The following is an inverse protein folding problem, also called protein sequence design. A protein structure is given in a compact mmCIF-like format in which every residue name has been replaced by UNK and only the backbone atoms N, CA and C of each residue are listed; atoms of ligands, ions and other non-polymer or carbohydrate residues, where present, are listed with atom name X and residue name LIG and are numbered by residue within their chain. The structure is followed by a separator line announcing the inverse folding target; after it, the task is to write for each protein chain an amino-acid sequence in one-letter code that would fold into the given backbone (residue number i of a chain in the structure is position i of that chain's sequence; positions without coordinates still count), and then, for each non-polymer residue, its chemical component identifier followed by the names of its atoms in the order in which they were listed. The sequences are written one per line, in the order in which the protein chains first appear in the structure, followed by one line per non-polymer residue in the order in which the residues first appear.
data_IF_086852621768
#
_entry.id   IF_086852621768
#
_cell.length_a   1.000
_cell.length_b   1.000
_cell.length_c   1.000
_cell.angle_alpha   90.00
_cell.angle_beta   90.00
_cell.angle_gamma   90.00
#
_symmetry.space_group_name_H-M   'P 1'
#
loop_
_entity.id
_entity.type
_entity.pdbx_description
1 polymer ?
#
# COMPACT_ATOMS: atom_id res chain seq x y z
N UNK A 1 -5.44 4.82 20.51
CA UNK A 1 -4.24 4.93 19.70
C UNK A 1 -4.21 3.70 19.21
N UNK A 2 -4.66 3.34 17.93
CA UNK A 2 -4.79 2.25 16.87
C UNK A 2 -5.89 2.06 15.80
N UNK A 3 -6.18 3.39 15.33
CA UNK A 3 -7.31 4.05 14.83
C UNK A 3 -6.69 3.63 13.01
N UNK A 4 -5.66 3.58 12.66
CA UNK A 4 -5.16 4.00 11.42
C UNK A 4 -5.48 2.66 10.22
N UNK A 5 -5.04 1.42 11.20
CA UNK A 5 -4.76 0.02 10.62
C UNK A 5 -6.90 -0.21 10.45
N UNK A 6 -7.64 -0.07 11.18
CA UNK A 6 -9.16 -0.23 11.16
C UNK A 6 -10.27 0.70 10.02
N UNK A 7 -9.43 1.46 10.04
CA UNK A 7 -10.34 2.61 8.69
C UNK A 7 -9.64 2.22 7.36
N UNK A 8 -8.31 1.64 6.90
CA UNK A 8 -7.94 0.88 5.94
C UNK A 8 -8.54 -0.27 5.46
N UNK A 9 -8.63 -0.71 6.43
CA UNK A 9 -9.74 -2.46 6.52
C UNK A 9 -10.89 -2.37 6.41
N UNK A 10 -11.62 -1.33 5.96
CA UNK A 10 -13.06 -0.68 5.92
C UNK A 10 -13.45 -0.74 4.50
N UNK A 11 -12.01 0.22 3.85
CA UNK A 11 -12.11 0.78 2.62
C UNK A 11 -11.74 -0.51 1.51
N UNK A 12 -10.79 -1.45 1.82
CA UNK A 12 -10.48 -2.80 1.62
C UNK A 12 -11.43 -3.79 1.60
N UNK A 13 -11.97 -3.88 2.89
CA UNK A 13 -12.98 -4.67 3.08
C UNK A 13 -14.66 -4.18 2.17
N UNK A 14 -14.76 -2.92 1.98
CA UNK A 14 -15.75 -2.72 1.11
C UNK A 14 -16.14 -2.97 -0.74
N UNK A 15 -14.19 -2.69 -1.02
CA UNK A 15 -14.18 -2.96 -2.19
C UNK A 15 -14.09 -4.17 -2.72
N UNK A 16 -13.85 -5.54 -1.80
CA UNK A 16 -13.74 -6.50 -1.96
C UNK A 16 -15.10 -7.54 -2.00
N UNK A 17 -15.93 -6.75 -0.96
CA UNK A 17 -17.20 -7.41 -0.36
C UNK A 17 -18.30 -6.67 -1.92
N UNK A 18 -17.81 -5.84 -2.49
CA UNK A 18 -18.39 -5.38 -3.88
C UNK A 18 -18.51 -6.15 -4.82
N UNK A 19 -17.32 -6.76 -5.00
CA UNK A 19 -17.20 -7.30 -5.76
C UNK A 19 -17.06 -8.90 -5.77
N UNK A 20 -18.08 -9.25 -4.40
CA UNK A 20 -18.41 -10.29 -4.23
C UNK A 20 -17.31 -11.44 -3.22
N UNK A 21 -16.64 -11.04 -2.73
CA UNK A 21 -15.70 -11.48 -1.47
C UNK A 21 -16.85 -11.56 -0.09
N UNK A 22 -16.26 -13.16 0.25
CA UNK A 22 -16.56 -13.14 1.83
C UNK A 22 -15.32 -12.83 2.64
N UNK A 23 -15.19 -11.90 3.22
CA UNK A 23 -13.99 -10.51 4.17
C UNK A 23 -13.96 -10.81 5.24
N UNK A 24 -12.83 -11.59 6.02
CA UNK A 24 -12.33 -11.80 7.19
C UNK A 24 -11.09 -10.76 7.20
N UNK A 25 -10.73 -10.42 8.46
CA UNK A 25 -10.38 -9.79 9.08
C UNK A 25 -9.30 -10.39 10.46
N UNK A 26 -8.88 -11.46 10.31
CA UNK A 26 -8.29 -12.20 11.70
C UNK A 26 -7.56 -11.06 12.40
N UNK A 27 -8.18 -11.00 13.95
CA UNK A 27 -7.74 -10.43 15.45
C UNK A 27 -6.17 -10.85 15.62
N UNK A 28 -5.99 -11.76 15.42
CA UNK A 28 -4.46 -12.69 15.67
C UNK A 28 -3.74 -12.03 14.28
N UNK A 29 -3.86 -10.98 13.09
CA UNK A 29 -2.97 -10.34 12.04
C UNK A 29 -1.97 -9.46 12.60
N UNK A 30 -1.02 -9.34 12.21
CA UNK A 30 0.23 -8.49 13.15
C UNK A 30 1.00 -7.71 11.79
N UNK A 31 1.92 -6.95 12.14
CA UNK A 31 2.58 -6.31 10.77
C UNK A 31 3.33 -7.67 10.19
N UNK A 32 3.44 -7.54 8.48
CA UNK A 32 4.42 -8.59 8.11
C UNK A 32 5.54 -8.46 8.18
N UNK A 33 6.53 -8.07 9.04
CA UNK A 33 7.96 -8.04 9.47
C UNK A 33 8.54 -7.53 8.67
N UNK A 34 8.05 -6.02 7.73
CA UNK A 34 9.10 -5.86 6.44
C UNK A 34 9.99 -4.46 7.10
N UNK A 35 9.80 -4.16 8.08
CA UNK A 35 11.05 -3.30 8.92
C UNK A 35 12.16 -4.01 9.46
N UNK A 36 11.40 -4.66 10.17
CA UNK A 36 12.50 -5.95 10.90
C UNK A 36 13.54 -6.78 9.52
N UNK A 37 12.97 -6.61 8.44
CA UNK A 37 13.74 -7.59 7.64
C UNK A 37 14.33 -6.74 6.60
N UNK A 38 13.98 -5.45 6.72
CA UNK A 38 14.89 -4.33 5.83
C UNK A 38 15.80 -3.77 7.04
N UNK A 39 16.15 -4.01 8.30
CA UNK A 39 16.74 -3.65 9.16
C UNK A 39 18.36 -4.83 9.11
N UNK A 40 17.70 -5.83 8.70
CA UNK A 40 18.34 -6.99 8.69
C UNK A 40 18.14 -7.91 10.17
N UNK A 41 17.37 -7.40 10.87
CA UNK A 41 16.68 -8.28 12.28
C UNK A 41 15.94 -9.60 11.60
N UNK A 42 16.77 -10.36 11.39
CA UNK A 42 16.15 -12.21 10.70
C UNK A 42 15.23 -12.61 11.43
N UNK A 43 15.50 -12.69 12.80
CA UNK A 43 14.64 -13.37 14.14
C UNK A 43 13.20 -13.08 14.41
N UNK A 44 13.01 -11.32 14.20
CA UNK A 44 12.02 -10.41 14.98
C UNK A 44 11.39 -10.54 13.64
N UNK A 45 11.62 -11.07 11.94
CA UNK A 45 11.28 -10.97 11.00
C UNK A 45 10.25 -12.37 10.70
N UNK A 46 11.59 -13.18 11.08
CA UNK A 46 10.49 -14.93 11.04
C UNK A 46 9.45 -15.03 11.86
N UNK A 47 9.87 -14.57 13.70
CA UNK A 47 8.54 -14.53 14.50
C UNK A 47 7.14 -13.47 13.98
N UNK A 48 7.44 -12.61 13.26
CA UNK A 48 6.20 -12.26 12.66
C UNK A 48 6.13 -12.95 11.56
N UNK A 49 7.05 -13.21 10.48
CA UNK A 49 5.88 -14.62 9.37
C UNK A 49 5.55 -15.16 9.66
N UNK A 50 6.16 -16.43 11.32
CA UNK A 50 5.23 -17.29 11.56
C UNK A 50 3.93 -17.11 12.11
N UNK A 51 3.36 -15.94 13.09
CA UNK A 51 2.30 -14.95 12.74
C UNK A 51 1.27 -15.31 11.78
N UNK A 52 2.29 -14.59 10.98
CA UNK A 52 0.75 -13.94 9.74
C UNK A 52 1.11 -15.02 8.83
N UNK A 53 1.54 -16.45 8.76
CA UNK A 53 1.48 -17.56 8.52
C UNK A 53 0.34 -18.53 9.04
N UNK A 54 0.54 -18.49 10.35
CA UNK A 54 -0.56 -19.12 11.21
C UNK A 54 -2.12 -18.48 11.47
N UNK A 55 -2.12 -17.16 11.07
CA UNK A 55 -3.53 -16.99 10.85
C UNK A 55 -4.23 -16.59 9.76
N UNK A 56 -3.34 -16.53 8.39
CA UNK A 56 -4.01 -16.68 7.09
C UNK A 56 -3.41 -18.01 5.97
N UNK A 57 -3.02 -18.91 6.64
CA UNK A 57 -3.15 -19.73 5.59
C UNK A 57 -3.68 -20.78 5.07
N UNK A 58 -5.49 -20.69 6.42
CA UNK A 58 -6.80 -21.27 6.14
C UNK A 58 -7.61 -20.93 5.12
N UNK A 59 -6.84 -19.38 4.44
CA UNK A 59 -8.21 -18.70 3.85
C UNK A 59 -7.60 -18.87 2.35
N UNK A 60 -8.52 -18.82 1.78
CA UNK A 60 -8.29 -19.23 -0.11
C UNK A 60 -7.13 -17.75 -0.34
N UNK A 61 -7.31 -16.43 -0.64
CA UNK A 61 -6.73 -15.76 -1.00
C UNK A 61 -6.23 -14.37 0.47
N UNK A 62 -5.13 -14.29 0.07
CA UNK A 62 -4.47 -13.08 1.19
C UNK A 62 -5.02 -11.93 0.53
N UNK A 63 -5.22 -10.90 1.12
CA UNK A 63 -5.38 -9.45 0.25
C UNK A 63 -4.63 -8.45 0.88
N UNK A 64 -3.38 -7.74 0.73
CA UNK A 64 -2.50 -6.85 1.33
C UNK A 64 -2.81 -5.64 0.77
N UNK A 65 -3.31 -4.11 1.26
CA UNK A 65 -3.51 -2.85 0.83
C UNK A 65 -2.41 -2.26 0.11
N UNK A 66 -1.44 -2.67 0.71
CA UNK A 66 -0.08 -2.25 0.65
C UNK A 66 0.71 -2.98 -0.16
N UNK A 67 1.70 -2.62 -1.14
CA UNK A 67 2.21 -3.28 -1.87
C UNK A 67 3.36 -3.63 -1.40
N UNK A 68 4.32 -2.97 -0.28
CA UNK A 68 4.78 -3.78 0.21
C UNK A 68 4.87 -4.69 1.26
N UNK A 69 4.00 -4.96 2.08
CA UNK A 69 3.19 -6.08 2.45
C UNK A 69 3.02 -7.42 1.47
N UNK A 70 2.34 -6.72 1.15
CA UNK A 70 1.68 -7.93 -0.09
C UNK A 70 3.39 -8.69 -1.02
N UNK A 71 4.28 -7.69 -1.16
CA UNK A 71 5.76 -8.08 -1.51
C UNK A 71 6.28 -8.92 -0.93
N UNK A 72 6.19 -8.96 0.49
CA UNK A 72 7.26 -9.42 1.54
C UNK A 72 6.70 -10.71 1.91
N UNK A 73 5.39 -10.35 1.71
CA UNK A 73 4.94 -11.99 2.09
C UNK A 73 4.58 -12.93 0.86
N UNK A 74 4.68 -12.31 -0.48
CA UNK A 74 4.60 -13.15 -1.43
C UNK A 74 6.16 -13.38 -1.95
N UNK A 75 7.13 -12.81 -1.85
CA UNK A 75 8.89 -12.84 -2.47
C UNK A 75 9.48 -13.27 -1.09
N UNK A 76 9.43 -12.73 -0.39
CA UNK A 76 10.51 -12.77 0.87
C UNK A 76 10.29 -13.52 1.84
N UNK A 77 8.96 -14.11 2.32
CA UNK A 77 8.74 -15.19 3.45
C UNK A 77 9.13 -16.31 2.93
N UNK A 78 8.90 -16.84 1.87
CA UNK A 78 9.81 -18.27 1.57
C UNK A 78 11.22 -18.27 1.71
N UNK A 79 12.15 -17.25 1.61
CA UNK A 79 13.43 -17.39 2.10
C UNK A 79 14.17 -17.03 3.63
N UNK A 80 12.99 -16.64 4.36
CA UNK A 80 13.00 -16.12 5.88
C UNK A 80 13.12 -17.71 6.32
N UNK A 81 12.90 -18.98 6.21
CA UNK A 81 12.58 -20.32 6.03
C UNK A 81 13.43 -21.26 5.32
N UNK A 82 14.62 -20.47 5.17
CA UNK A 82 15.58 -22.03 4.28
C UNK A 82 16.52 -23.00 5.18
N UNK A 83 16.43 -22.46 6.53
CA UNK A 83 16.76 -23.19 7.70
C UNK A 83 15.64 -24.38 8.31
N UNK A 84 14.13 -23.79 7.91
CA UNK A 84 12.86 -24.40 8.50
C UNK A 84 12.43 -25.26 7.37
N UNK A 85 12.19 -26.08 6.75
CA UNK A 85 11.46 -26.75 5.92
C UNK A 85 10.11 -26.53 6.04
N UNK A 86 9.30 -26.88 7.28
CA UNK A 86 8.10 -26.89 6.99
C UNK A 86 7.65 -25.50 7.10
N UNK A 87 7.80 -24.63 8.25
CA UNK A 87 7.71 -23.10 7.74
C UNK A 87 7.60 -22.82 6.15
N UNK A 88 9.01 -23.14 5.80
CA UNK A 88 9.45 -22.70 4.36
C UNK A 88 8.16 -23.49 3.53
N UNK A 89 7.54 -24.59 3.33
CA UNK A 89 6.22 -24.96 2.72
C UNK A 89 5.53 -24.43 2.79
N UNK A 90 5.02 -24.02 4.47
CA UNK A 90 3.63 -22.94 4.83
C UNK A 90 3.70 -21.78 4.20
N UNK A 91 5.34 -20.79 4.34
CA UNK A 91 5.60 -19.80 3.18
C UNK A 91 4.90 -19.63 1.87
N UNK A 92 5.48 -20.76 1.41
CA UNK A 92 5.29 -20.79 -0.17
C UNK A 92 3.56 -21.15 -0.58
N UNK A 93 2.93 -21.56 0.27
CA UNK A 93 1.90 -22.27 0.29
C UNK A 93 0.94 -20.62 0.29
N UNK A 94 1.40 -20.18 1.39
CA UNK A 94 0.62 -18.42 1.63
C UNK A 94 1.36 -17.30 0.63
N UNK A 95 2.39 -17.77 0.17
CA UNK A 95 2.85 -16.76 -1.04
C UNK A 95 1.47 -16.73 -2.32
N UNK A 96 1.58 -17.76 -2.54
CA UNK A 96 1.22 -18.41 -3.66
C UNK A 96 -0.95 -17.78 -3.97
N UNK A 97 -1.01 -17.31 -2.76
CA UNK A 97 -2.35 -16.36 -2.35
C UNK A 97 -2.43 -15.45 -2.24
N UNK A 98 -1.07 -14.90 -2.02
CA UNK A 98 -1.25 -13.79 -1.63
C UNK A 98 -1.12 -12.27 -2.59
N UNK A 99 -1.72 -11.06 -2.67
CA UNK A 99 -2.48 -10.09 -3.39
C UNK A 99 -1.97 -9.08 -2.91
N UNK A 100 -1.40 -8.03 -3.94
CA UNK A 100 -1.96 -6.57 -3.11
C UNK A 100 -3.58 -6.15 -3.74
N UNK A 101 -4.21 -5.08 -3.36
CA UNK A 101 -5.67 -5.21 -3.28
C UNK A 101 -5.87 -4.56 -4.60
N UNK A 102 -5.32 -3.52 -5.43
CA UNK A 102 -5.57 -3.38 -6.77
C UNK A 102 -5.31 -4.50 -7.73
N UNK A 103 -4.62 -5.07 -7.55
CA UNK A 103 -4.18 -6.22 -8.50
C UNK A 103 -4.90 -7.26 -8.33
N UNK A 104 -5.37 -7.66 -6.89
CA UNK A 104 -6.46 -8.66 -6.83
C UNK A 104 -7.85 -8.36 -7.40
N UNK A 105 -8.11 -7.12 -7.24
CA UNK A 105 -9.70 -6.80 -7.94
C UNK A 105 -9.33 -6.94 -9.83
N UNK A 106 -8.33 -6.62 -10.31
CA UNK A 106 -8.31 -6.47 -11.46
C UNK A 106 -8.37 -7.51 -12.57
N UNK A 107 -6.81 -8.16 -11.43
CA UNK A 107 -6.41 -9.45 -12.46
C UNK A 107 -6.96 -10.79 -12.09
N UNK A 108 -7.33 -10.87 -10.55
CA UNK A 108 -7.79 -12.07 -10.31
C UNK A 108 -9.63 -11.85 -10.19
N UNK A 109 -10.17 -10.83 -9.56
CA UNK A 109 -11.51 -10.54 -9.58
C UNK A 109 -12.08 -10.57 -11.27
N UNK A 110 -11.41 -9.71 -12.29
CA UNK A 110 -11.59 -8.91 -13.30
C UNK A 110 -12.66 -7.95 -13.22
N UNK A 111 -12.17 -7.22 -12.21
CA UNK A 111 -13.34 -5.87 -11.96
C UNK A 111 -12.54 -4.67 -13.00
N UNK A 112 -13.82 -4.37 -13.63
CA UNK A 112 -13.26 -3.03 -14.47
C UNK A 112 -13.83 -1.56 -13.90
N UNK A 113 -14.75 -1.55 -13.46
CA UNK A 113 -15.43 -1.03 -12.60
C UNK A 113 -15.65 -0.40 -11.36
N UNK A 114 -15.43 0.66 -10.52
CA UNK A 114 -15.98 0.32 -9.34
C UNK A 114 -17.32 1.34 -8.55
N UNK A 115 -18.01 1.95 -9.45
CA UNK A 115 -18.94 2.41 -9.12
C UNK A 115 -18.24 3.40 -7.97
N UNK A 116 -17.62 4.49 -8.42
CA UNK A 116 -17.22 5.73 -7.67
C UNK A 116 -17.16 6.93 -8.21
N UNK A 117 -17.20 8.24 -7.02
CA UNK A 117 -17.01 9.47 -7.69
C UNK A 117 -16.20 10.03 -7.23
N UNK A 118 -15.06 10.91 -7.74
CA UNK A 118 -14.08 12.00 -6.78
C UNK A 118 -13.65 13.36 -8.02
N UNK A 119 -14.34 14.22 -7.56
CA UNK A 119 -14.76 15.69 -8.07
C UNK A 119 -13.36 16.25 -7.59
N UNK A 120 -12.11 16.29 -8.94
CA UNK A 120 -11.07 16.65 -9.05
C UNK A 120 -9.41 16.10 -9.74
N UNK A 121 -8.49 16.78 -9.68
CA UNK A 121 -7.62 16.47 -10.13
C UNK A 121 -6.62 15.31 -9.37
N UNK A 122 -6.38 14.28 -9.54
CA UNK A 122 -5.03 13.29 -8.93
C UNK A 122 -4.46 13.06 -9.99
N UNK A 123 -2.95 12.70 -8.52
CA UNK A 123 -1.56 12.18 -9.19
C UNK A 123 -1.73 10.66 -9.15
N UNK A 124 -0.37 9.95 -9.38
CA UNK A 124 -0.35 8.70 -8.52
C UNK A 124 1.09 8.27 -8.37
N UNK A 125 1.37 7.98 -7.36
CA UNK A 125 2.88 7.72 -6.88
C UNK A 125 3.03 6.18 -6.88
N UNK A 126 4.10 5.18 -7.93
CA UNK A 126 3.88 3.91 -8.13
C UNK A 126 5.09 3.53 -7.11
N UNK A 127 4.63 2.82 -5.87
CA UNK A 127 5.54 2.24 -4.98
C UNK A 127 6.56 1.18 -5.47
N UNK A 128 7.39 1.86 -4.91
CA UNK A 128 8.89 0.71 -5.40
C UNK A 128 8.64 -1.29 -5.06
N UNK A 129 7.68 -1.28 -4.31
CA UNK A 129 7.33 -2.85 -3.84
C UNK A 129 6.23 -3.14 -5.15
N UNK A 130 5.41 -2.32 -4.99
CA UNK A 130 4.12 -2.63 -5.75
C UNK A 130 4.70 -2.92 -7.24
N UNK A 131 5.70 -1.85 -7.57
CA UNK A 131 5.85 -2.14 -8.90
C UNK A 131 6.31 -3.06 -9.28
N UNK A 132 7.93 -2.75 -8.81
CA UNK A 132 9.31 -3.92 -8.95
C UNK A 132 8.80 -5.47 -8.63
N UNK A 133 8.21 -5.52 -7.61
CA UNK A 133 8.69 -7.20 -7.17
C UNK A 133 6.79 -7.52 -7.65
N UNK A 134 5.67 -6.65 -7.95
CA UNK A 134 4.56 -7.49 -7.97
C UNK A 134 3.85 -7.18 -9.66
N UNK A 135 4.48 -5.64 -10.23
CA UNK A 135 4.08 -5.13 -11.39
C UNK A 135 2.66 -4.86 -11.80
N UNK A 136 2.63 -4.20 -10.02
CA UNK A 136 1.32 -3.15 -10.08
C UNK A 136 1.46 -1.35 -10.53
N UNK A 137 1.04 -1.55 -11.50
CA UNK A 137 1.67 -0.19 -12.28
C UNK A 137 -0.24 0.29 -13.24
N UNK A 138 -0.64 -1.14 -14.32
CA UNK A 138 -1.64 -0.62 -14.94
C UNK A 138 -3.46 -0.69 -14.29
N UNK A 139 -2.94 -1.21 -13.28
CA UNK A 139 -4.31 -1.48 -12.92
C UNK A 139 -4.70 -0.44 -11.68
N UNK A 140 -3.68 0.20 -10.97
CA UNK A 140 -4.69 1.54 -10.33
C UNK A 140 -4.75 2.52 -11.56
N UNK A 141 -4.35 2.72 -12.48
CA UNK A 141 -5.14 3.53 -13.44
C UNK A 141 -5.94 3.25 -14.12
N UNK A 142 -6.40 1.79 -14.37
CA UNK A 142 -7.60 1.46 -14.72
C UNK A 142 -8.77 1.70 -14.26
N UNK A 143 -8.76 0.97 -12.84
CA UNK A 143 -10.29 1.54 -11.89
C UNK A 143 -10.08 2.72 -11.54
N UNK A 144 -8.88 3.88 -11.57
CA UNK A 144 -8.93 5.26 -11.21
C UNK A 144 -9.49 6.10 -12.71
N UNK A 145 -9.68 5.47 -13.98
CA UNK A 145 -10.31 6.10 -15.14
C UNK A 145 -11.85 5.49 -15.45
N UNK A 146 -12.26 4.65 -14.18
CA UNK A 146 -14.00 4.46 -14.33
C UNK A 146 -14.21 5.98 -12.92
N UNK A 147 -13.66 6.70 -12.17
CA UNK A 147 -14.26 6.94 -11.24
C UNK A 147 -14.39 8.32 -11.97
N UNK A 148 -16.10 8.54 -11.77
CA UNK A 148 -16.91 9.35 -12.33
C UNK A 148 -16.31 10.69 -11.46
N UNK A 149 -15.66 12.72 -12.05
CA UNK A 149 -15.42 13.46 -12.34
C UNK A 149 -13.57 13.55 -11.64
N UNK A 150 -13.18 12.03 -11.81
CA UNK A 150 -11.75 12.13 -11.53
C UNK A 150 -10.73 12.56 -12.64
N UNK A 151 -10.25 13.40 -12.94
CA UNK A 151 -8.54 13.19 -13.64
C UNK A 151 -7.47 12.94 -13.09
N UNK A 152 -6.98 11.84 -13.82
CA UNK A 152 -5.65 11.19 -13.44
C UNK A 152 -4.72 12.37 -14.35
N UNK A 153 -3.92 12.91 -13.62
CA UNK A 153 -2.59 13.95 -14.13
C UNK A 153 -1.27 12.87 -13.71
N UNK A 154 -0.50 12.47 -14.22
CA UNK A 154 0.56 11.16 -14.61
C UNK A 154 1.52 12.17 -13.96
N UNK A 155 2.24 11.69 -12.71
CA UNK A 155 3.55 12.09 -12.23
C UNK A 155 4.84 11.90 -12.88
N UNK A 156 5.19 12.84 -13.34
CA UNK A 156 6.97 12.38 -13.68
C UNK A 156 7.49 11.96 -13.02
N UNK A 157 8.63 10.75 -13.05
CA UNK A 157 9.32 9.93 -12.21
C UNK A 157 8.56 9.39 -11.46
N UNK A 158 7.35 9.09 -11.58
CA UNK A 158 6.42 8.03 -10.72
C UNK A 158 6.91 6.69 -9.99
N UNK A 159 7.93 6.27 -10.61
CA UNK A 159 8.86 4.88 -10.64
C UNK A 159 9.59 5.36 -9.47
N UNK A 160 10.32 6.72 -9.34
CA UNK A 160 10.95 7.25 -8.61
C UNK A 160 10.72 6.48 -7.31
N UNK A 161 11.81 6.22 -6.25
CA UNK A 161 11.68 5.98 -4.57
C UNK A 161 10.77 7.23 -4.37
N UNK A 162 9.96 7.15 -2.94
CA UNK A 162 9.67 8.54 -1.93
C UNK A 162 10.75 8.30 -0.83
N UNK A 163 11.82 7.58 -0.81
CA UNK A 163 12.69 7.68 0.05
C UNK A 163 12.38 6.70 1.53
N UNK A 164 11.19 6.22 1.65
CA UNK A 164 10.72 5.49 2.80
C UNK A 164 11.53 4.39 3.03
N UNK A 165 11.46 3.49 2.58
CA UNK A 165 12.32 1.96 2.59
C UNK A 165 12.36 1.63 4.05
N UNK A 166 11.22 1.63 4.59
CA UNK A 166 11.00 0.92 5.79
C UNK A 166 11.69 1.53 6.82
N UNK A 167 12.95 0.79 7.44
CA UNK A 167 13.72 1.95 8.37
C UNK A 167 14.57 2.78 7.66
N UNK A 168 14.80 2.38 6.57
CA UNK A 168 15.77 3.62 5.48
C UNK A 168 16.03 4.77 5.80
N UNK A 169 14.80 5.48 6.35
CA UNK A 169 14.34 7.10 6.35
C UNK A 169 14.71 7.12 7.67
N UNK A 170 15.20 6.41 8.83
CA UNK A 170 15.64 6.72 9.91
C UNK A 170 16.96 6.38 9.76
N UNK A 171 17.40 5.27 9.27
CA UNK A 171 18.90 4.89 9.23
C UNK A 171 19.77 6.09 8.17
N UNK A 172 18.86 6.44 7.23
CA UNK A 172 20.02 7.62 6.30
C UNK A 172 18.61 8.63 6.34
N UNK A 173 18.79 9.15 6.98
CA UNK A 173 17.54 10.31 6.99
C UNK A 173 17.80 11.69 6.29
N UNK A 174 19.22 11.98 5.57
CA UNK A 174 19.42 12.91 5.02
C UNK A 174 18.58 12.41 3.52
N UNK A 175 19.59 10.95 2.86
CA UNK A 175 19.73 10.41 1.48
C UNK A 175 18.21 11.13 2.10
N UNK A 176 17.01 10.18 2.62
CA UNK A 176 15.81 9.85 2.36
C UNK A 176 14.82 11.67 2.40
N UNK A 177 15.65 12.39 3.05
CA UNK A 177 14.77 13.67 3.00
C UNK A 177 15.24 14.30 1.51
N UNK A 178 16.60 13.92 1.05
CA UNK A 178 16.26 14.18 -0.38
C UNK A 178 15.46 13.62 -1.52
N UNK A 179 15.62 12.88 -1.44
CA UNK A 179 14.92 11.88 -1.66
C UNK A 179 13.36 12.18 -1.63
N UNK A 180 12.91 12.38 -0.91
CA UNK A 180 11.20 12.75 -0.53
C UNK A 180 10.91 14.35 -0.82
N UNK A 181 12.02 15.18 -0.89
CA UNK A 181 11.91 16.44 -1.05
C UNK A 181 11.98 16.89 -2.92
N UNK A 182 12.71 15.64 -3.20
CA UNK A 182 12.08 15.70 -5.03
C UNK A 182 11.54 15.29 -5.06
N UNK A 183 10.71 14.23 -4.99
CA UNK A 183 9.61 13.74 -4.93
C UNK A 183 8.19 14.82 -4.72
N UNK A 184 8.14 14.62 -3.15
CA UNK A 184 7.01 16.27 -3.34
C UNK A 184 6.96 17.44 -4.42
N UNK A 185 8.51 18.09 -4.61
CA UNK A 185 8.10 19.37 -5.49
C UNK A 185 7.71 18.61 -6.57
N UNK A 186 7.65 17.01 -7.82
CA UNK A 186 7.39 16.50 -8.85
C UNK A 186 5.65 16.50 -8.28
N UNK A 187 5.45 15.89 -7.27
CA UNK A 187 3.70 16.34 -7.18
C UNK A 187 3.27 17.46 -7.06
N UNK A 188 3.78 18.42 -6.67
CA UNK A 188 3.44 20.28 -6.74
C UNK A 188 3.46 20.28 -7.80
N UNK A 189 4.31 20.14 -8.49
CA UNK A 189 5.05 20.42 -10.08
C UNK A 189 3.90 20.04 -11.36
N UNK A 190 3.20 18.74 -11.13
CA UNK A 190 1.95 18.22 -11.91
C UNK A 190 0.63 18.98 -11.27
N UNK A 191 0.74 19.78 -10.48
CA UNK A 191 -0.69 20.88 -10.51
C UNK A 191 -2.19 19.97 -9.80
N UNK A 192 -1.79 18.64 -9.56
CA UNK A 192 -2.36 17.96 -9.03
C UNK A 192 -3.24 18.42 -7.86
N UNK A 193 -4.53 18.29 -7.23
CA UNK A 193 -4.98 18.80 -6.23
C UNK A 193 -5.11 17.09 -5.27
N UNK A 194 -4.72 16.48 -5.77
CA UNK A 194 -4.16 14.91 -4.54
C UNK A 194 -3.09 13.89 -5.37
N UNK A 195 -2.85 13.40 -4.54
CA UNK A 195 -1.57 12.56 -4.36
C UNK A 195 -2.30 11.30 -3.47
N UNK A 196 -2.10 10.14 -4.86
CA UNK A 196 -2.73 8.67 -4.47
C UNK A 196 -1.09 7.81 -3.95
N UNK A 197 -1.44 6.52 -3.79
CA UNK A 197 -0.69 6.02 -3.40
C UNK A 197 -1.32 4.46 -2.92
N UNK A 198 -0.62 3.10 -3.55
CA UNK A 198 -1.22 1.96 -2.80
C UNK A 198 -0.02 1.19 -1.68
N UNK A 199 0.75 2.79 -0.93
CA UNK A 199 1.88 1.72 -0.10
C UNK A 199 1.83 3.22 1.18
N UNK A 200 1.21 2.71 2.35
CA UNK A 200 0.81 3.37 3.41
C UNK A 200 2.01 4.24 4.05
N UNK A 201 3.08 3.56 3.73
CA UNK A 201 4.70 4.17 4.21
C UNK A 201 5.44 5.12 3.15
N UNK A 202 4.77 5.12 1.87
CA UNK A 202 5.27 6.31 0.79
C UNK A 202 4.29 7.34 1.12
N UNK A 203 3.01 6.83 1.23
CA UNK A 203 1.98 8.05 1.81
C UNK A 203 2.15 8.97 2.92
N UNK A 204 2.80 8.10 3.74
CA UNK A 204 2.83 8.99 5.13
C UNK A 204 4.41 9.72 5.25
N UNK A 205 5.41 9.30 4.30
CA UNK A 205 6.05 9.99 4.29
C UNK A 205 6.42 11.49 3.28
N UNK A 206 5.40 11.11 2.48
CA UNK A 206 5.32 12.30 1.21
C UNK A 206 4.49 13.29 2.19
N UNK A 207 3.38 12.46 2.44
CA UNK A 207 2.30 13.68 3.57
C UNK A 207 2.92 14.38 4.61
N UNK A 208 4.38 14.03 5.16
CA UNK A 208 4.52 14.58 6.32
C UNK A 208 5.51 15.51 5.62
N UNK A 209 6.27 15.49 4.09
CA UNK A 209 7.21 16.27 3.51
C UNK A 209 6.35 17.26 3.32
N UNK A 210 5.13 17.14 2.15
CA UNK A 210 4.29 18.01 1.36
C UNK A 210 3.41 19.06 2.80
N UNK A 211 3.58 18.77 3.93
CA UNK A 211 2.73 19.33 5.12
C UNK A 211 4.25 20.38 5.42
N UNK A 212 5.48 19.74 5.76
CA UNK A 212 6.64 20.75 6.03
C UNK A 212 6.96 21.73 4.91
N UNK A 213 6.56 21.63 3.92
CA UNK A 213 6.55 22.21 2.69
C UNK A 213 5.49 24.02 2.30
N UNK A 214 4.69 23.43 3.37
CA UNK A 214 3.20 24.08 3.24
C UNK A 214 2.17 24.13 1.92
N UNK A 215 2.32 22.74 1.42
CA UNK A 215 1.59 21.95 0.07
C UNK A 215 -0.06 22.13 0.60
N UNK A 216 -0.82 22.45 -0.41
CA UNK A 216 -2.10 22.16 -0.03
C UNK A 216 -2.28 21.14 -1.02
N UNK A 217 -1.61 20.37 -1.38
CA UNK A 217 -2.08 19.17 -1.73
C UNK A 217 -2.29 17.74 -1.03
N UNK A 218 -3.41 17.26 -1.39
CA UNK A 218 -4.17 15.95 -0.20
C UNK A 218 -3.26 14.71 -0.66
N UNK A 219 -3.65 13.67 0.74
CA UNK A 219 -2.62 12.81 0.53
C UNK A 219 -3.40 11.88 1.13
N UNK A 220 -3.97 10.93 0.17
CA UNK A 220 -5.13 9.62 0.01
C UNK A 220 -5.03 8.75 -0.22
N UNK A 221 -4.92 7.13 0.37
CA UNK A 221 -4.59 6.25 0.01
C UNK A 221 -5.66 6.04 -1.44
N UNK A 222 -5.26 5.15 -2.16
CA UNK A 222 -5.95 4.85 -3.76
C UNK A 222 -7.42 4.43 -3.36
N UNK A 223 -7.35 3.02 -2.40
CA UNK A 223 -8.42 2.74 -1.75
C UNK A 223 -9.62 3.45 -1.42
N UNK A 224 -9.50 4.49 -0.78
CA UNK A 224 -10.45 5.43 -0.24
C UNK A 224 -11.41 6.16 -1.80
N UNK A 225 -10.32 6.64 -2.29
CA UNK A 225 -10.75 6.82 -3.90
C UNK A 225 -12.05 6.04 -4.52
N UNK A 226 -11.16 4.82 -4.50
CA UNK A 226 -11.91 3.22 -5.41
C UNK A 226 -13.43 3.21 -4.19
N UNK A 227 -13.22 3.35 -3.51
CA UNK A 227 -14.57 2.94 -2.50
C UNK A 227 -15.73 4.29 -2.55
N UNK A 228 -14.69 5.05 -2.78
CA UNK A 228 -16.37 6.21 -2.58
C UNK A 228 -15.93 7.30 -1.00
N UNK A 229 -15.41 6.35 -0.46
CA UNK A 229 -14.79 7.13 0.95
C UNK A 229 -13.78 7.89 1.14
N UNK A 230 -14.11 9.33 0.85
CA UNK A 230 -12.95 10.34 0.80
C UNK A 230 -13.57 11.31 2.13
N UNK A 231 -14.69 11.56 2.05
CA UNK A 231 -15.49 12.29 2.97
C UNK A 231 -15.49 11.96 4.30
N UNK A 232 -15.46 10.88 5.03
CA UNK A 232 -15.60 10.51 6.52
C UNK A 232 -14.29 10.83 7.03
N UNK A 233 -13.27 10.73 6.15
CA UNK A 233 -12.21 10.75 7.01
C UNK A 233 -10.70 11.90 6.13
N UNK A 234 -10.15 12.55 7.08
CA UNK A 234 -9.33 13.25 7.01
C UNK A 234 -8.13 12.91 5.54
N UNK A 235 -7.84 13.54 5.02
CA UNK A 235 -6.60 13.21 4.61
C UNK A 235 -5.33 12.85 5.33
N UNK A 236 -4.69 11.65 4.34
CA UNK A 236 -3.14 11.42 5.77
C UNK A 236 -2.44 12.93 5.81
N UNK A 237 -2.14 13.01 6.79
CA UNK A 237 -0.85 14.09 7.17
C UNK A 237 -1.82 14.92 8.31
N UNK A 238 -3.32 15.52 7.85
CA UNK A 238 -4.38 16.30 7.95
C UNK A 238 -5.11 15.93 9.74
N UNK A 239 -4.87 15.05 10.17
CA UNK A 239 -5.32 14.82 11.54
C UNK A 239 -5.05 15.79 12.60
N UNK A 240 -5.80 15.77 13.26
CA UNK A 240 -5.21 16.59 14.38
C UNK A 240 -4.81 15.49 15.60
N UNK A 241 -3.13 15.96 15.46
CA UNK A 241 -2.51 15.80 16.41
C UNK A 241 -2.65 15.41 17.81
#
# INVERSE_FOLDING_TARGET
SGLVGSEMCIRDRTLLERAGCQVEVPNTQTCCGQPAYNSGDRTSAKDLARQVIDAFLGYDHVVAPSGSCAAMIAHHYPALFDDDPEYRGRAEALAAKTHELVSFLTDVLGVKDVDAAYEGSVTYHDSCSGLRELGVKAQPRALLGTVQGLTLTELEDSEVCCGFGGTFCVKYPDISTRMVSDKAKRVQDSGAGTLLAGDMGCLLNMAGRLKREGSTVRVRHVAEVLAGMTHDVPPIGDGTS
#
